data_IF_213667432097
#
_entry.id   IF_213667432097
#
_cell.length_a   1.000
_cell.length_b   1.000
_cell.length_c   1.000
_cell.angle_alpha   90.00
_cell.angle_beta   90.00
_cell.angle_gamma   90.00
#
_symmetry.space_group_name_H-M   'P 1'
#
loop_
_entity.id
_entity.type
_entity.pdbx_description
1 polymer ?
#
# COMPACT_ATOMS: atom_id res chain seq x y z
N UNK A 1 12.92 -3.09 22.97
CA UNK A 1 13.95 -1.95 22.39
C UNK A 1 14.05 -1.69 20.90
N UNK A 2 14.66 -2.90 19.68
CA UNK A 2 14.51 -3.25 18.67
C UNK A 2 13.23 -2.90 18.01
N UNK A 3 12.61 -3.58 18.33
CA UNK A 3 11.31 -3.17 17.12
C UNK A 3 10.89 -1.71 17.85
N UNK A 4 10.90 -0.92 18.59
CA UNK A 4 10.84 0.55 18.80
C UNK A 4 11.82 1.64 17.53
N UNK A 5 12.70 0.71 17.54
CA UNK A 5 13.95 1.66 16.79
C UNK A 5 14.01 1.01 15.21
N UNK A 6 13.52 -0.01 14.96
CA UNK A 6 12.64 -0.52 13.95
C UNK A 6 11.34 0.64 13.16
N UNK A 7 10.85 0.75 14.08
CA UNK A 7 9.25 0.99 13.48
C UNK A 7 9.24 2.52 13.48
N UNK A 8 10.82 3.37 14.14
CA UNK A 8 10.83 4.78 13.94
C UNK A 8 11.81 5.42 12.52
N UNK A 9 12.54 3.92 11.89
CA UNK A 9 13.65 4.00 10.80
C UNK A 9 12.22 3.56 9.96
N UNK A 10 11.41 3.10 9.88
CA UNK A 10 10.03 2.34 8.64
C UNK A 10 9.45 4.08 8.83
N UNK A 11 8.87 4.58 9.36
CA UNK A 11 8.04 6.07 9.11
C UNK A 11 9.38 7.10 8.89
N UNK A 12 10.60 6.92 9.00
CA UNK A 12 11.52 8.00 7.99
C UNK A 12 11.71 7.66 6.77
N UNK A 13 12.19 6.38 6.72
CA UNK A 13 11.86 5.57 5.22
C UNK A 13 10.83 5.81 4.22
N UNK A 14 9.26 5.89 5.13
CA UNK A 14 8.10 6.67 4.15
C UNK A 14 7.96 7.88 4.15
N UNK A 15 8.55 9.00 4.63
CA UNK A 15 8.50 10.05 4.33
C UNK A 15 9.32 10.64 3.74
N UNK A 16 10.56 9.45 3.44
CA UNK A 16 12.31 9.47 2.19
C UNK A 16 11.90 9.33 1.27
N UNK A 17 10.62 8.31 0.70
CA UNK A 17 10.01 7.69 -0.32
C UNK A 17 10.67 6.46 -0.77
N UNK A 18 11.45 5.91 0.15
CA UNK A 18 12.74 4.37 0.78
C UNK A 18 11.04 3.52 0.74
N UNK A 19 10.30 3.11 0.16
CA UNK A 19 9.50 2.40 0.72
C UNK A 19 9.76 1.23 0.54
N UNK A 20 10.62 0.27 -0.04
CA UNK A 20 10.82 -1.11 -0.10
C UNK A 20 11.87 -0.91 1.10
N UNK A 21 12.69 0.08 1.78
CA UNK A 21 13.04 -0.37 2.88
C UNK A 21 12.35 -0.04 4.14
N UNK A 22 11.13 0.55 4.29
CA UNK A 22 10.20 0.87 5.33
C UNK A 22 9.28 -0.41 5.00
N UNK A 23 8.99 -1.47 4.21
CA UNK A 23 8.56 -2.99 4.53
C UNK A 23 9.50 -3.59 4.62
N UNK A 24 10.80 -3.73 4.79
CA UNK A 24 11.61 -4.42 5.37
C UNK A 24 11.83 -3.90 6.70
N UNK A 25 11.31 -2.93 7.10
CA UNK A 25 11.86 -2.11 8.48
C UNK A 25 10.86 -3.20 9.58
N UNK A 26 9.45 -2.48 8.45
CA UNK A 26 8.10 -3.24 9.26
C UNK A 26 8.31 -4.59 9.12
N UNK A 27 8.85 -5.60 8.36
CA UNK A 27 8.80 -7.06 8.31
C UNK A 27 9.20 -7.38 9.41
N UNK A 28 10.31 -6.66 9.81
CA UNK A 28 11.77 -7.20 11.24
C UNK A 28 10.94 -6.48 12.55
N UNK A 29 9.62 -5.71 12.15
CA UNK A 29 9.00 -5.32 13.90
C UNK A 29 8.33 -6.46 13.79
N UNK A 30 7.42 -6.76 12.45
CA UNK A 30 6.40 -7.54 12.76
C UNK A 30 6.80 -9.69 12.85
N UNK A 31 8.13 -9.50 12.63
CA UNK A 31 8.52 -10.60 13.11
C UNK A 31 8.41 -11.00 14.93
N UNK A 32 8.93 -9.85 15.31
CA UNK A 32 9.59 -9.36 16.50
C UNK A 32 7.76 -9.64 17.83
N UNK A 33 7.07 -8.27 16.58
CA UNK A 33 5.64 -8.40 17.20
C UNK A 33 4.53 -8.38 16.19
N UNK A 34 4.05 -9.60 16.17
CA UNK A 34 3.09 -9.87 14.81
C UNK A 34 1.94 -9.10 14.80
N UNK A 35 1.95 -8.27 16.16
CA UNK A 35 0.08 -8.00 16.74
C UNK A 35 0.76 -5.80 16.44
N UNK A 36 1.74 -5.53 15.85
CA UNK A 36 2.20 -4.17 16.16
C UNK A 36 1.02 -3.55 14.74
N UNK A 37 0.21 -2.86 15.34
CA UNK A 37 -0.52 -2.38 14.56
C UNK A 37 0.01 -1.33 13.85
N UNK A 38 0.86 -0.52 14.78
CA UNK A 38 1.54 0.98 13.67
C UNK A 38 2.51 -0.09 12.37
N UNK A 39 3.34 -1.08 12.88
CA UNK A 39 4.14 -1.71 12.21
C UNK A 39 3.34 -2.26 10.58
N UNK A 40 2.22 -3.16 10.92
CA UNK A 40 0.90 -3.28 10.03
C UNK A 40 0.33 -1.80 9.06
N UNK A 41 0.26 -1.08 9.75
CA UNK A 41 0.12 0.24 9.15
C UNK A 41 0.64 0.99 8.27
N UNK A 42 2.31 0.91 8.69
CA UNK A 42 3.27 1.27 7.86
C UNK A 42 3.50 0.58 6.63
N UNK A 43 3.62 -1.12 7.19
CA UNK A 43 3.81 -2.02 6.05
C UNK A 43 2.85 -1.85 4.52
N UNK A 44 1.62 -1.52 5.12
CA UNK A 44 0.60 -0.97 4.24
C UNK A 44 0.68 -0.10 2.49
N UNK A 45 0.91 1.05 4.06
CA UNK A 45 1.28 2.42 3.55
C UNK A 45 2.29 2.56 2.50
N UNK A 46 3.41 1.90 2.82
CA UNK A 46 4.53 1.48 1.73
C UNK A 46 4.21 0.69 0.71
N UNK A 47 3.49 -0.22 1.22
CA UNK A 47 3.03 -1.13 -0.25
C UNK A 47 2.15 0.02 -1.46
N UNK A 48 1.26 0.71 -0.35
CA UNK A 48 0.58 1.31 -1.37
C UNK A 48 0.99 1.97 -1.72
N UNK A 49 1.96 3.01 -1.33
CA UNK A 49 2.74 4.38 -2.47
C UNK A 49 3.86 3.52 -3.18
N UNK A 50 4.47 2.07 -3.24
CA UNK A 50 5.33 1.50 -4.38
C UNK A 50 3.84 1.42 -5.73
N UNK A 51 2.87 0.86 -5.35
CA UNK A 51 1.79 0.84 -6.46
C UNK A 51 1.89 2.13 -7.30
N UNK A 52 1.26 3.01 -6.29
CA UNK A 52 1.25 4.28 -7.15
C UNK A 52 2.56 4.40 -7.87
N UNK A 53 3.96 4.61 -7.28
CA UNK A 53 4.76 4.79 -7.88
C UNK A 53 5.26 4.29 -9.12
N UNK A 54 4.47 3.04 -9.60
CA UNK A 54 4.66 2.47 -10.29
C UNK A 54 3.50 2.25 -11.53
N UNK A 55 2.23 2.79 -10.54
CA UNK A 55 1.16 3.04 -11.21
C UNK A 55 1.33 3.95 -12.31
N UNK A 56 2.08 5.42 -12.20
CA UNK A 56 2.52 6.47 -13.14
C UNK A 56 3.92 6.50 -12.94
N UNK A 57 4.67 5.39 -14.06
CA UNK A 57 6.21 5.51 -14.26
C UNK A 57 6.12 6.99 -15.45
N UNK A 58 7.72 7.36 -15.17
CA UNK A 58 7.98 8.45 -15.65
C UNK A 58 8.42 8.06 -17.28
N UNK A 59 7.58 8.77 -17.89
CA UNK A 59 7.87 8.05 -19.57
C UNK A 59 6.76 6.48 -20.11
N UNK A 60 5.84 6.58 -19.68
CA UNK A 60 4.36 5.87 -19.94
C UNK A 60 4.58 4.72 -21.31
N UNK A 61 5.12 3.79 -20.70
CA UNK A 61 4.88 2.48 -21.87
C UNK A 61 4.10 1.51 -20.69
N UNK A 62 3.26 1.13 -21.81
CA UNK A 62 2.00 -0.35 -21.29
C UNK A 62 2.54 -0.76 -20.30
N UNK A 63 1.88 -0.94 -18.80
CA UNK A 63 2.33 -2.21 -17.85
C UNK A 63 2.37 -3.24 -18.42
N UNK A 64 3.25 -3.79 -18.71
CA UNK A 64 4.11 -5.01 -19.11
C UNK A 64 2.91 -6.13 -17.94
N UNK A 65 2.32 -7.17 -18.08
CA UNK A 65 1.63 -8.17 -17.62
C UNK A 65 2.35 -8.78 -16.42
N UNK A 66 3.92 -8.85 -16.52
CA UNK A 66 4.46 -9.09 -15.19
C UNK A 66 4.24 -8.29 -14.09
N UNK A 67 4.76 -6.86 -14.57
CA UNK A 67 4.30 -5.84 -13.85
C UNK A 67 3.37 -5.60 -13.09
N UNK A 68 2.07 -5.88 -13.59
CA UNK A 68 0.99 -5.31 -13.44
C UNK A 68 0.33 -6.54 -12.15
N UNK A 69 0.96 -7.82 -12.83
CA UNK A 69 0.98 -8.70 -11.28
C UNK A 69 1.57 -8.68 -10.02
N UNK A 70 2.83 -7.70 -10.09
CA UNK A 70 3.22 -7.61 -9.13
C UNK A 70 2.92 -6.35 -8.75
N UNK A 71 2.24 -5.21 -9.00
CA UNK A 71 0.85 -4.39 -8.53
C UNK A 71 -0.10 -5.08 -7.72
N UNK A 72 -0.64 -5.75 -7.99
CA UNK A 72 -1.56 -6.48 -7.71
C UNK A 72 -1.21 -7.47 -6.43
N UNK A 73 -0.20 -7.86 -6.27
CA UNK A 73 0.32 -8.48 -5.13
C UNK A 73 0.80 -7.98 -3.95
N UNK A 74 0.99 -6.46 -4.40
CA UNK A 74 1.48 -5.44 -3.43
C UNK A 74 0.26 -5.51 -3.08
N UNK A 75 -0.85 -4.95 -3.75
CA UNK A 75 -2.22 -4.54 -2.71
C UNK A 75 -2.79 -5.31 -2.64
N UNK A 76 -2.69 -6.70 -2.55
CA UNK A 76 -3.52 -7.63 -1.56
C UNK A 76 -2.36 -7.95 -0.43
N UNK A 77 -1.12 -7.65 -0.23
CA UNK A 77 -0.90 -7.85 0.68
C UNK A 77 -0.51 -6.68 1.54
N UNK A 78 -0.82 -4.93 1.25
CA UNK A 78 -1.70 -4.36 1.77
C UNK A 78 -2.82 -4.39 2.35
N UNK A 79 -3.45 -5.19 2.16
CA UNK A 79 -4.93 -5.43 2.61
C UNK A 79 -5.10 -6.06 3.69
N UNK A 80 -4.12 -7.39 3.44
CA UNK A 80 -4.00 -8.33 4.25
C UNK A 80 -3.64 -7.16 5.71
N UNK A 81 -2.56 -6.50 5.43
CA UNK A 81 -1.98 -5.97 6.73
C UNK A 81 -3.66 -4.83 7.51
N UNK A 82 -3.61 -4.35 6.54
CA UNK A 82 -5.34 -3.74 7.30
C UNK A 82 -6.55 -4.04 7.54
N UNK A 83 -6.65 -5.51 6.97
CA UNK A 83 -7.68 -6.53 7.38
C UNK A 83 -7.34 -6.53 9.26
N UNK A 84 -5.49 -7.04 8.76
CA UNK A 84 -5.27 -7.39 10.12
C UNK A 84 -5.38 -6.13 11.74
N UNK A 85 -5.37 -5.13 10.88
CA UNK A 85 -5.65 -4.11 12.03
C UNK A 85 -7.12 -3.33 12.43
N UNK A 86 -7.62 -4.25 11.62
CA UNK A 86 -9.18 -3.75 11.82
C UNK A 86 -10.04 -5.42 12.68
N UNK A 87 -9.18 -6.07 12.66
CA UNK A 87 -9.27 -7.11 13.23
C UNK A 87 -8.53 -6.57 15.01
N UNK A 88 -7.42 -6.41 14.96
CA UNK A 88 -7.26 -5.75 16.26
C UNK A 88 -7.48 -4.72 16.73
N UNK A 89 -8.24 -3.97 16.45
CA UNK A 89 -8.53 -2.44 16.44
C UNK A 89 -10.05 -2.54 15.42
N UNK A 90 -11.22 -2.73 15.88
CA UNK A 90 -12.19 -2.34 15.05
C UNK A 90 -12.66 -1.00 14.89
N UNK A 91 -12.35 -0.30 15.62
CA UNK A 91 -12.62 1.24 15.32
C UNK A 91 -11.80 2.07 14.62
N UNK A 92 -10.68 1.16 14.44
CA UNK A 92 -9.46 2.21 13.34
C UNK A 92 -10.40 2.54 12.13
N UNK A 93 -10.45 3.83 12.52
CA UNK A 93 -11.48 4.16 10.85
C UNK A 93 -10.48 4.48 9.97
N UNK A 94 -9.12 5.11 9.53
CA UNK A 94 -7.87 5.12 9.12
C UNK A 94 -8.04 4.10 8.25
N UNK A 95 -7.40 2.79 8.75
CA UNK A 95 -7.40 1.65 8.31
C UNK A 95 -8.59 1.46 7.57
N UNK A 96 -10.15 1.44 7.83
CA UNK A 96 -11.30 1.24 7.01
C UNK A 96 -11.10 2.26 5.85
N UNK A 97 -10.87 3.10 6.03
CA UNK A 97 -10.67 4.42 4.69
C UNK A 97 -9.79 3.63 3.73
N UNK A 98 -8.80 3.51 4.66
CA UNK A 98 -7.47 2.99 3.70
C UNK A 98 -7.81 0.97 2.63
N UNK A 99 -8.19 0.54 3.11
CA UNK A 99 -8.77 -0.72 2.60
C UNK A 99 -9.84 -0.30 1.21
N UNK A 100 -10.66 0.56 2.07
CA UNK A 100 -11.71 1.37 0.71
C UNK A 100 -11.13 2.19 -0.46
N UNK A 101 -10.25 2.66 -0.57
CA UNK A 101 -8.94 3.22 -1.46
C UNK A 101 -8.41 1.72 -2.21
N UNK A 102 -7.66 1.10 -1.36
CA UNK A 102 -6.95 -0.34 -1.46
C UNK A 102 -8.05 -1.02 -2.81
N UNK A 103 -9.25 -1.45 -2.22
CA UNK A 103 -10.14 -2.08 -3.06
C UNK A 103 -10.74 -1.32 -4.51
N UNK A 104 -10.59 -0.06 -4.19
CA UNK A 104 -11.05 1.06 -5.43
C UNK A 104 -9.41 0.90 -6.21
N UNK A 105 -8.38 0.83 -5.98
CA UNK A 105 -7.24 0.82 -6.77
C UNK A 105 -7.08 -0.40 -7.72
N UNK A 106 -7.15 -1.62 -6.70
CA UNK A 106 -7.50 -3.03 -7.52
C UNK A 106 -8.71 -2.89 -9.02
N UNK A 107 -9.34 -2.53 -8.48
CA UNK A 107 -10.71 -2.75 -8.77
C UNK A 107 -10.22 -1.89 -10.62
N UNK A 108 -9.55 -0.75 -10.41
CA UNK A 108 -9.23 0.05 -11.67
C UNK A 108 -7.85 -0.59 -12.36
N UNK A 109 -7.41 -1.12 -11.35
CA UNK A 109 -5.71 -1.85 -11.79
C UNK A 109 -6.61 -3.49 -12.52
N UNK A 110 -7.82 -3.73 -12.56
CA UNK A 110 -8.29 -5.08 -13.06
C UNK A 110 -9.35 -4.60 -14.32
N UNK A 111 -9.53 -3.69 -14.07
CA UNK A 111 -10.72 -2.96 -15.01
C UNK A 111 -10.37 -1.60 -15.85
N UNK A 112 -9.21 -1.99 -16.38
CA UNK A 112 -8.45 -0.26 -17.15
C UNK A 112 -9.73 0.60 -18.03
N UNK A 113 -10.47 -0.41 -19.09
CA UNK A 113 -11.10 0.20 -20.01
C UNK A 113 -12.75 0.79 -19.36
N UNK A 114 -12.94 0.43 -18.21
CA UNK A 114 -14.02 1.34 -17.30
C UNK A 114 -13.75 2.76 -16.39
N UNK A 115 -12.53 3.19 -17.04
CA UNK A 115 -11.92 4.48 -16.65
C UNK A 115 -12.43 5.56 -17.22
N UNK A 116 -12.67 5.26 -18.36
CA UNK A 116 -12.62 6.25 -19.56
C UNK A 116 -14.27 7.12 -19.05
N UNK A 117 -14.61 7.71 -18.39
CA UNK A 117 -15.58 8.47 -18.41
C UNK A 117 -16.00 9.52 -17.04
N UNK A 118 -15.13 10.34 -17.28
CA UNK A 118 -15.65 11.89 -16.45
C UNK A 118 -14.58 13.35 -16.56
N UNK A 119 -14.47 13.23 -17.75
CA UNK A 119 -13.52 14.73 -18.75
C UNK A 119 -13.90 14.79 -19.63
N UNK A 120 -14.93 15.29 -20.33
CA UNK A 120 -15.64 15.76 -21.47
C UNK A 120 -16.32 17.19 -21.33
N UNK A 121 -15.68 18.28 -20.84
CA UNK A 121 -16.24 19.03 -20.60
C UNK A 121 -16.26 19.69 -22.17
N UNK A 122 -17.68 20.12 -22.78
CA UNK A 122 -17.89 21.23 -23.83
C UNK A 122 -17.91 20.64 -25.14
N UNK A 123 -19.00 20.50 -25.80
CA UNK A 123 -19.32 20.38 -27.31
C UNK A 123 -19.15 21.92 -27.81
#
# INVERSE_FOLDING_TARGET
ERAAVLNNRAVCNLKLGNFDAAILDTDAVLCIDSRNVKALVRRAAARRALVDQHLNPPGASSLGGEHERRLRHLLEKAREDLIAVTQLEPDNSDAMLSLMDLDEVSFKLNNPEDVEEESNPEG
#
